data_IF_881578649334
#
_entry.id   IF_881578649334
#
_cell.length_a   1.000
_cell.length_b   1.000
_cell.length_c   1.000
_cell.angle_alpha   90.00
_cell.angle_beta   90.00
_cell.angle_gamma   90.00
#
_symmetry.space_group_name_H-M   'P 1'
#
loop_
_entity.id
_entity.type
_entity.pdbx_description
1 polymer ?
#
# COMPACT_ATOMS: atom_id res chain seq x y z
N UNK A 1 -13.50 5.84 17.45
CA UNK A 1 -12.21 5.02 17.44
C UNK A 1 -12.24 4.00 16.97
N UNK A 2 -10.89 4.00 15.96
CA UNK A 2 -10.44 2.71 15.24
C UNK A 2 -10.98 1.32 15.90
N UNK A 3 -11.71 0.18 15.26
CA UNK A 3 -11.34 -1.18 16.02
C UNK A 3 -10.07 -1.78 15.75
N UNK A 4 -9.77 -2.80 16.56
CA UNK A 4 -8.19 -3.44 16.00
C UNK A 4 -7.96 -3.91 14.94
N UNK A 5 -9.29 -4.57 14.16
CA UNK A 5 -8.89 -4.65 12.83
C UNK A 5 -8.47 -3.52 11.45
N UNK A 6 -8.72 -2.60 12.21
CA UNK A 6 -8.81 -1.20 11.28
C UNK A 6 -7.12 -0.42 11.58
N UNK A 7 -7.32 -0.81 13.37
CA UNK A 7 -5.44 -0.84 13.43
C UNK A 7 -4.39 -1.71 12.82
N UNK A 8 -4.92 -2.92 12.75
CA UNK A 8 -4.16 -3.93 11.91
C UNK A 8 -4.03 -3.48 10.41
N UNK A 9 -4.77 -3.17 9.67
CA UNK A 9 -4.76 -2.48 8.59
C UNK A 9 -3.86 -1.76 8.25
N UNK A 10 -4.13 -0.50 9.06
CA UNK A 10 -3.11 0.67 8.75
C UNK A 10 -1.71 0.28 9.24
N UNK A 11 -1.65 -0.54 10.29
CA UNK A 11 0.06 -1.18 10.42
C UNK A 11 0.45 -1.49 9.01
N UNK A 12 -0.02 -2.66 8.80
CA UNK A 12 0.68 -3.45 7.61
C UNK A 12 0.14 -2.28 6.11
N UNK A 13 -0.17 -1.51 5.94
CA UNK A 13 -0.56 -0.27 5.10
C UNK A 13 0.58 0.49 4.97
N UNK A 14 1.30 0.89 6.24
CA UNK A 14 2.09 2.00 6.85
C UNK A 14 3.56 0.78 6.18
N UNK A 15 3.17 -0.21 6.62
CA UNK A 15 4.83 -1.43 6.52
C UNK A 15 5.07 -1.15 4.74
N UNK A 16 4.07 -1.63 4.52
CA UNK A 16 4.19 -1.29 2.98
C UNK A 16 4.73 0.41 2.42
N UNK A 17 3.87 1.19 3.05
CA UNK A 17 4.54 2.53 2.44
C UNK A 17 5.93 2.71 2.54
N UNK A 18 6.78 2.17 3.76
CA UNK A 18 8.18 1.94 4.16
C UNK A 18 8.98 1.29 3.71
N UNK A 19 8.45 0.54 2.93
CA UNK A 19 9.21 -0.29 1.80
C UNK A 19 9.03 0.28 0.61
N UNK A 20 8.00 1.24 0.04
CA UNK A 20 8.19 1.37 -0.79
C UNK A 20 9.07 3.44 -0.70
N UNK A 21 9.06 4.07 0.19
CA UNK A 21 10.14 4.40 0.56
C UNK A 21 10.99 4.18 0.70
N UNK A 22 11.76 3.05 1.28
CA UNK A 22 13.24 2.69 1.07
C UNK A 22 13.78 2.10 -0.17
N UNK A 23 12.97 2.05 -0.91
CA UNK A 23 12.86 1.12 -2.23
C UNK A 23 13.71 2.04 -3.08
N UNK A 24 13.53 3.19 -2.68
CA UNK A 24 14.65 4.62 -3.64
C UNK A 24 15.89 4.12 -3.90
N UNK A 25 16.09 4.01 -2.44
CA UNK A 25 17.55 3.74 -2.55
C UNK A 25 17.78 2.26 -2.75
N UNK A 26 17.47 1.13 -2.74
CA UNK A 26 17.94 0.02 -3.58
C UNK A 26 16.85 -0.87 -3.15
N UNK A 27 16.88 -2.24 -4.05
CA UNK A 27 16.05 -3.04 -3.72
C UNK A 27 15.90 -3.59 -2.42
N UNK A 28 14.66 -3.98 -2.15
CA UNK A 28 14.24 -4.13 -0.76
C UNK A 28 14.29 -6.08 -0.84
N UNK A 29 15.12 -6.71 -0.54
CA UNK A 29 15.41 -7.95 0.69
C UNK A 29 13.83 -8.73 0.78
N UNK A 30 12.92 -9.35 0.51
CA UNK A 30 12.09 -10.24 0.48
C UNK A 30 12.34 -10.60 2.39
N UNK A 31 11.29 -10.15 2.93
CA UNK A 31 11.50 -10.41 4.71
C UNK A 31 10.34 -11.55 4.99
N UNK A 32 10.04 -11.96 6.25
CA UNK A 32 8.74 -12.55 6.62
C UNK A 32 8.10 -11.35 6.93
N UNK A 33 8.39 -10.40 7.92
CA UNK A 33 7.43 -9.58 8.41
C UNK A 33 6.71 -9.00 6.94
N UNK A 34 6.92 -8.30 5.52
CA UNK A 34 6.43 -7.90 4.65
C UNK A 34 5.50 -8.93 4.12
N UNK A 35 6.02 -10.29 4.05
CA UNK A 35 5.40 -11.11 3.83
C UNK A 35 3.84 -11.64 4.43
N UNK A 36 3.82 -11.87 5.77
CA UNK A 36 2.95 -10.93 6.94
C UNK A 36 1.78 -10.01 6.65
N UNK A 37 2.68 -9.49 6.64
CA UNK A 37 1.77 -7.52 5.69
C UNK A 37 0.43 -8.00 4.66
N UNK A 38 1.70 -8.54 3.49
CA UNK A 38 0.69 -8.91 2.20
C UNK A 38 -0.18 -9.70 2.38
N UNK A 39 0.20 -11.21 3.29
CA UNK A 39 -0.60 -11.93 3.44
C UNK A 39 -2.41 -11.52 4.15
N UNK A 40 -1.84 -10.93 5.28
CA UNK A 40 -3.39 -9.85 6.02
C UNK A 40 -3.41 -9.77 5.50
N UNK A 41 -3.29 -8.15 4.69
CA UNK A 41 -3.72 -7.36 3.59
C UNK A 41 -4.76 -8.26 2.71
N UNK A 42 -4.39 -9.18 2.09
CA UNK A 42 -4.99 -10.18 1.29
C UNK A 42 -6.20 -10.87 1.82
N UNK A 43 -5.65 -11.14 3.46
CA UNK A 43 -6.94 -12.14 3.88
C UNK A 43 -8.06 -11.19 4.41
N UNK A 44 -7.45 -9.92 4.58
CA UNK A 44 -8.68 -8.69 5.06
C UNK A 44 -9.46 -8.51 3.05
N UNK A 45 -9.34 -8.84 1.72
CA UNK A 45 -9.43 -8.23 0.50
C UNK A 45 -10.67 -9.73 -0.15
N UNK A 46 -11.51 -9.14 -0.67
CA UNK A 46 -12.29 -9.80 -1.78
C UNK A 46 -11.76 -10.94 -2.63
N UNK A 47 -10.51 -11.12 -2.75
CA UNK A 47 -10.08 -12.35 -3.35
C UNK A 47 -9.41 -12.06 -4.39
N UNK A 48 -8.39 -10.90 -4.85
CA UNK A 48 -7.84 -10.87 -5.68
C UNK A 48 -6.11 -10.31 -5.76
N UNK A 49 -5.70 -11.29 -5.35
CA UNK A 49 -4.63 -11.89 -5.21
C UNK A 49 -2.93 -10.73 -5.93
N UNK A 50 -3.63 -10.73 -7.18
CA UNK A 50 -2.34 -9.84 -7.99
C UNK A 50 -1.81 -8.98 -7.27
N UNK A 51 -3.10 -8.24 -7.05
CA UNK A 51 -1.85 -6.32 -6.38
C UNK A 51 -1.01 -6.59 -5.45
N UNK A 52 -0.91 -7.70 -4.70
CA UNK A 52 -0.05 -8.46 -3.44
C UNK A 52 0.94 -8.95 -4.04
N UNK A 53 1.13 -10.01 -4.77
CA UNK A 53 2.21 -11.23 -5.53
C UNK A 53 2.74 -10.03 -6.62
N UNK A 54 2.07 -8.96 -7.17
CA UNK A 54 2.98 -7.27 -7.99
C UNK A 54 3.92 -6.96 -7.11
N UNK A 55 3.12 -6.51 -5.62
CA UNK A 55 3.83 -5.64 -4.83
C UNK A 55 5.41 -6.54 -4.20
N UNK A 56 4.81 -7.88 -4.06
CA UNK A 56 5.98 -8.76 -3.64
C UNK A 56 7.56 -8.66 -4.62
N UNK A 57 7.06 -8.79 -5.83
CA UNK A 57 7.95 -9.19 -7.47
C UNK A 57 8.38 -7.51 -7.55
N UNK A 58 7.97 -6.70 -7.31
CA UNK A 58 8.40 -5.56 -7.69
C UNK A 58 9.45 -5.27 -6.67
N UNK A 59 9.57 -5.05 -4.99
CA UNK A 59 10.16 -4.50 -4.10
C UNK A 59 11.62 -5.20 -4.18
N UNK A 60 12.06 -6.31 -4.80
CA UNK A 60 13.16 -6.67 -5.29
C UNK A 60 13.31 -6.82 -6.97
N UNK A 61 13.04 -6.23 -7.43
CA UNK A 61 12.96 -5.99 -8.91
C UNK A 61 14.35 -4.68 -8.86
N UNK A 62 15.34 -5.44 -9.98
CA UNK A 62 16.78 -5.11 -10.32
C UNK A 62 16.34 -4.47 -11.84
N UNK A 63 15.53 -3.51 -12.27
CA UNK A 63 15.45 -3.20 -13.61
C UNK A 63 16.84 -2.78 -14.13
N UNK A 64 17.06 -3.73 -15.44
CA UNK A 64 18.17 -3.48 -16.14
C UNK A 64 18.12 -1.70 -16.71
N UNK A 65 18.01 -1.07 -16.13
CA UNK A 65 17.73 0.58 -16.73
C UNK A 65 19.08 0.73 -16.23
N UNK A 66 20.37 1.49 -16.72
CA UNK A 66 21.70 1.95 -15.97
C UNK A 66 21.12 3.05 -15.29
N UNK A 67 21.41 3.51 -13.94
CA UNK A 67 21.36 4.64 -12.78
C UNK A 67 19.27 5.01 -12.50
N UNK A 68 19.66 5.76 -11.55
CA UNK A 68 18.80 6.51 -11.43
C UNK A 68 16.96 5.70 -11.46
N UNK A 69 16.75 5.53 -13.04
CA UNK A 69 15.56 5.41 -13.51
C UNK A 69 14.65 3.90 -13.12
N UNK A 70 16.04 2.93 -12.99
CA UNK A 70 15.21 1.75 -11.91
C UNK A 70 14.92 2.07 -10.53
N UNK A 71 15.12 2.86 -9.73
CA UNK A 71 15.15 3.34 -8.17
C UNK A 71 13.49 4.39 -8.55
N UNK A 72 13.54 5.00 -9.42
CA UNK A 72 11.82 5.48 -9.81
C UNK A 72 11.14 4.43 -10.43
N UNK A 73 11.61 3.51 -11.01
CA UNK A 73 10.44 2.96 -11.86
C UNK A 73 9.89 1.80 -10.77
N UNK A 74 10.88 1.31 -9.95
CA UNK A 74 10.12 0.69 -9.00
C UNK A 74 9.70 1.04 -7.55
N UNK A 75 9.94 2.14 -7.37
CA UNK A 75 9.41 3.23 -6.47
C UNK A 75 7.69 3.32 -6.37
N UNK A 76 7.47 4.11 -8.16
CA UNK A 76 6.50 4.39 -8.98
C UNK A 76 5.98 3.04 -8.86
N UNK A 77 6.11 1.71 -9.36
CA UNK A 77 5.57 0.79 -9.74
C UNK A 77 4.89 0.10 -7.91
N UNK A 78 5.75 -0.34 -7.02
CA UNK A 78 5.23 0.02 -5.46
C UNK A 78 4.08 0.68 -5.18
N UNK A 79 4.18 1.92 -5.41
CA UNK A 79 3.33 2.88 -5.39
C UNK A 79 1.80 2.46 -5.80
N UNK A 80 1.66 2.00 -7.51
CA UNK A 80 1.15 1.59 -7.99
C UNK A 80 -0.09 0.13 -7.56
N UNK A 81 0.98 -0.96 -6.72
CA UNK A 81 0.86 -2.18 -6.56
C UNK A 81 -0.10 -1.49 -5.13
N UNK A 82 0.51 -0.68 -3.93
CA UNK A 82 0.06 0.04 -2.74
C UNK A 82 -1.35 0.61 -3.17
N UNK A 83 -1.35 1.53 -4.46
CA UNK A 83 -3.06 1.96 -4.82
C UNK A 83 -4.19 0.56 -4.96
N UNK A 84 -3.54 -0.10 -5.02
CA UNK A 84 -4.81 -1.27 -5.99
C UNK A 84 -4.75 -2.48 -4.91
N UNK A 85 -3.46 -2.04 -3.53
CA UNK A 85 -4.05 -2.98 -2.77
C UNK A 85 -5.39 -2.07 -2.10
N UNK A 86 -5.04 -1.07 -1.51
CA UNK A 86 -5.97 0.19 -1.05
C UNK A 86 -7.68 -0.07 -1.52
N UNK A 87 -7.52 0.00 -2.72
CA UNK A 87 -8.60 -0.08 -3.57
C UNK A 87 -9.51 -1.59 -2.97
N UNK A 88 -8.77 -2.93 -3.18
CA UNK A 88 -9.58 -3.95 -2.81
C UNK A 88 -9.24 -4.10 -0.95
N UNK A 89 -9.44 -3.16 -0.17
CA UNK A 89 -10.02 -2.88 0.95
C UNK A 89 -10.76 -1.89 1.00
N UNK A 90 -11.59 -1.08 0.19
CA UNK A 90 -12.41 -0.59 -0.25
C UNK A 90 -12.28 0.94 0.18
N UNK A 91 -11.00 1.70 0.08
CA UNK A 91 -11.05 3.05 -0.26
C UNK A 91 -9.48 3.62 -0.89
N UNK A 92 -9.57 4.67 -1.38
CA UNK A 92 -8.79 5.41 -2.51
C UNK A 92 -7.57 6.03 -1.61
N UNK A 93 -6.35 5.51 -2.14
CA UNK A 93 -5.15 5.78 -1.88
C UNK A 93 -5.30 7.64 -2.60
N UNK A 94 -5.46 8.37 -1.75
CA UNK A 94 -5.47 9.99 -1.64
C UNK A 94 -4.09 10.14 -0.95
N UNK A 95 -3.64 11.21 -1.46
CA UNK A 95 -2.43 12.26 -0.96
C UNK A 95 -2.62 12.23 0.83
N UNK A 96 -4.09 12.76 1.35
CA UNK A 96 -4.00 12.69 2.40
C UNK A 96 -3.64 11.15 3.23
N UNK A 97 -4.17 10.06 2.37
CA UNK A 97 -4.02 9.11 3.21
C UNK A 97 -2.73 8.40 3.28
N UNK A 98 -1.92 8.75 1.96
CA UNK A 98 -0.49 8.58 1.91
C UNK A 98 0.31 8.85 2.87
N UNK A 99 -0.37 10.67 3.27
CA UNK A 99 0.66 11.30 4.63
C UNK A 99 0.00 11.16 5.89
N UNK A 100 -0.71 9.96 6.25
CA UNK A 100 -0.51 9.65 7.38
C UNK A 100 -0.26 8.17 7.33
N UNK A 101 0.03 7.51 6.12
CA UNK A 101 1.02 6.52 6.27
C UNK A 101 2.40 6.85 6.71
N UNK A 102 3.01 7.21 5.97
CA UNK A 102 4.15 8.35 5.59
C UNK A 102 4.86 8.55 6.96
N UNK A 103 3.38 9.44 7.90
CA UNK A 103 3.70 9.75 9.83
C UNK A 103 3.05 8.66 10.41
N UNK A 104 3.35 7.34 9.92
CA UNK A 104 2.15 6.54 11.06
C UNK A 104 2.85 6.40 12.24
N UNK A 105 4.34 6.91 12.87
CA UNK A 105 4.50 6.64 14.25
C UNK A 105 3.89 8.31 15.00
N UNK A 106 2.66 9.07 14.12
CA UNK A 106 2.45 10.09 15.03
C UNK A 106 1.22 9.86 15.61
N UNK A 107 1.03 10.51 16.74
CA UNK A 107 -0.17 10.01 17.92
C UNK A 107 -1.13 10.65 17.23
N UNK A 108 -2.27 9.93 16.72
CA UNK A 108 -3.03 10.01 16.32
C UNK A 108 -3.42 9.93 14.44
N UNK A 109 -2.27 9.04 13.94
CA UNK A 109 -2.34 8.72 12.89
C UNK A 109 -3.19 7.79 12.38
N UNK A 110 -3.46 6.77 13.29
CA UNK A 110 -5.04 5.90 12.38
C UNK A 110 -5.87 6.33 12.69
N UNK A 111 -6.46 7.31 13.91
CA UNK A 111 -7.32 8.28 14.13
C UNK A 111 -7.68 9.23 12.45
N UNK A 112 -6.25 9.70 12.16
CA UNK A 112 -6.33 10.65 10.75
C UNK A 112 -6.74 10.05 9.60
N UNK A 113 -6.11 9.07 9.55
CA UNK A 113 -6.12 8.02 8.33
C UNK A 113 -7.62 7.66 8.40
N UNK A 114 -8.26 6.85 9.30
CA UNK A 114 -9.86 6.39 9.39
C UNK A 114 -10.84 7.17 9.26
N UNK A 115 -10.55 8.62 9.41
CA UNK A 115 -11.21 10.00 9.35
C UNK A 115 -11.43 10.24 7.75
N UNK A 116 -9.99 10.13 6.97
CA UNK A 116 -9.84 10.67 5.87
C UNK A 116 -10.52 9.11 5.08
N UNK A 117 -10.57 8.05 5.48
CA UNK A 117 -11.45 7.01 4.76
C UNK A 117 -12.96 7.24 4.69
N UNK A 118 -13.41 7.11 6.08
CA UNK A 118 -14.88 7.72 6.33
C UNK A 118 -15.50 8.70 5.55
N UNK A 119 -14.81 10.06 5.10
CA UNK A 119 -15.02 10.73 4.58
C UNK A 119 -15.15 10.35 3.58
N UNK A 120 -13.78 9.61 2.45
CA UNK A 120 -14.55 9.05 0.87
C UNK A 120 -15.49 8.40 1.07
N UNK A 121 -15.77 7.60 1.84
CA UNK A 121 -16.86 6.58 1.84
C UNK A 121 -18.65 7.70 1.92
N UNK A 122 -18.36 9.22 2.59
CA UNK A 122 -19.38 9.80 2.73
C UNK A 122 -19.68 10.50 1.68
N UNK A 123 -18.36 10.81 1.01
CA UNK A 123 -18.48 11.50 -0.17
C UNK A 123 -18.70 10.53 -1.47
N UNK A 124 -19.53 9.34 -1.28
CA UNK A 124 -20.07 9.14 -2.60
C UNK A 124 -18.96 8.38 -3.48
N UNK A 125 -17.81 8.71 -3.43
CA UNK A 125 -16.72 8.85 -4.18
C UNK A 125 -17.00 7.03 -5.21
N UNK A 126 -16.73 7.15 -6.26
CA UNK A 126 -17.07 5.51 -6.59
C UNK A 126 -16.39 4.78 -6.26
N UNK A 127 -16.06 3.48 -5.94
CA UNK A 127 -15.11 2.82 -5.77
C UNK A 127 -14.03 2.78 -7.15
N UNK A 128 -12.76 2.36 -6.56
CA UNK A 128 -11.85 2.81 -7.45
C UNK A 128 -11.47 1.36 -8.51
N UNK A 129 -11.94 1.99 -9.29
CA UNK A 129 -12.15 0.32 -10.10
C UNK A 129 -10.54 -0.05 -10.40
N UNK A 130 -10.76 -1.68 -10.51
CA UNK A 130 -8.96 -2.40 -10.23
C UNK A 130 -8.02 -1.94 -11.79
N UNK A 131 -7.17 -1.38 -11.42
CA UNK A 131 -6.38 -1.06 -12.17
C UNK A 131 -5.54 -2.39 -12.96
N UNK A 132 -5.34 -3.65 -12.25
CA UNK A 132 -4.99 -4.51 -13.18
C UNK A 132 -5.79 -5.71 -13.58
N UNK A 133 -5.15 -5.68 -15.15
CA UNK A 133 -6.30 -6.70 -16.10
C UNK A 133 -5.10 -8.16 -15.45
N UNK A 134 -6.16 -8.97 -15.49
CA UNK A 134 -5.65 -10.46 -15.07
C UNK A 134 -5.17 -10.53 -16.81
N UNK A 135 -3.84 -11.30 -16.33
CA UNK A 135 -2.54 -11.52 -17.45
C UNK A 135 -3.01 -12.94 -17.49
#
# INVERSE_FOLDING_TARGET
>A
MPSVREHLIFKALAALQEVREASVARPIEPTWPIRFCLAYLYSQSGGDRSPYDYFWREMGNVHPVSTDGGSYMRHMELGRALSSIMARLGFHDTARTAACLRKAHSAGAVDAFWAEVQKQLDDGRPMPTPRFKRG
#
